data_IF_435945431310
#
_entry.id   IF_435945431310
#
_cell.length_a   1.000
_cell.length_b   1.000
_cell.length_c   1.000
_cell.angle_alpha   90.00
_cell.angle_beta   90.00
_cell.angle_gamma   90.00
#
_symmetry.space_group_name_H-M   'P 1'
#
loop_
_entity.id
_entity.type
_entity.pdbx_description
1 polymer ?
#
# COMPACT_ATOMS: atom_id res chain seq x y z
N UNK A 1 15.13 3.46 18.42
CA UNK A 1 14.19 3.49 17.57
C UNK A 1 13.26 4.49 17.42
N UNK A 2 12.40 4.99 18.23
CA UNK A 2 11.56 5.65 18.37
C UNK A 2 12.04 6.97 18.77
N UNK A 3 13.29 7.46 19.44
CA UNK A 3 13.08 8.84 19.21
C UNK A 3 14.51 9.10 18.17
N UNK A 4 14.75 8.12 17.33
CA UNK A 4 15.61 8.53 16.17
C UNK A 4 14.76 8.43 14.88
N UNK A 5 13.35 7.88 15.12
CA UNK A 5 12.54 8.72 14.14
C UNK A 5 11.94 9.72 13.98
N UNK A 6 11.58 10.00 15.75
CA UNK A 6 11.25 11.29 15.94
C UNK A 6 12.36 12.75 15.68
N UNK A 7 13.60 12.41 15.66
CA UNK A 7 14.65 12.90 15.60
C UNK A 7 15.18 13.50 13.92
N UNK A 8 14.73 12.25 13.25
CA UNK A 8 15.19 12.16 11.66
C UNK A 8 14.10 13.22 11.12
N UNK A 9 12.29 13.03 11.90
CA UNK A 9 11.26 13.59 11.48
C UNK A 9 11.55 15.58 11.68
N UNK A 10 12.08 15.40 12.66
CA UNK A 10 12.55 16.78 13.11
C UNK A 10 13.33 17.59 12.06
N UNK A 11 14.45 16.72 11.81
CA UNK A 11 15.58 17.15 10.52
C UNK A 11 14.63 17.14 9.27
N UNK A 12 13.92 16.34 8.53
CA UNK A 12 12.77 16.55 7.63
C UNK A 12 12.07 18.08 7.41
N UNK A 13 11.71 18.39 8.89
CA UNK A 13 10.92 19.59 9.15
C UNK A 13 11.44 20.70 9.29
N UNK A 14 12.93 20.49 9.57
CA UNK A 14 13.85 22.12 9.37
C UNK A 14 14.19 21.90 8.20
N UNK A 15 14.84 21.03 7.39
CA UNK A 15 15.01 21.28 5.92
C UNK A 15 13.93 21.23 4.85
N UNK A 16 12.87 21.91 5.23
CA UNK A 16 12.25 21.89 4.10
C UNK A 16 12.15 23.01 3.02
N UNK A 17 12.55 22.43 1.65
CA UNK A 17 12.57 22.81 0.76
C UNK A 17 11.63 23.54 -0.23
N UNK A 18 11.31 24.64 -0.64
CA UNK A 18 10.01 25.62 -1.13
C UNK A 18 10.21 26.02 -2.49
N UNK A 19 11.52 25.41 -2.43
CA UNK A 19 12.16 26.47 -4.20
C UNK A 19 13.28 25.40 -4.98
N UNK A 20 13.66 24.55 -4.50
CA UNK A 20 14.52 23.63 -5.28
C UNK A 20 13.41 22.29 -5.62
N UNK A 21 14.14 21.40 -6.07
CA UNK A 21 13.69 20.36 -6.47
C UNK A 21 12.83 19.51 -6.02
N UNK A 22 13.03 18.92 -4.55
CA UNK A 22 12.43 18.55 -3.53
C UNK A 22 10.80 19.50 -3.43
N UNK A 23 11.17 20.95 -3.42
CA UNK A 23 9.44 21.59 -3.39
C UNK A 23 8.85 21.51 -4.48
N UNK A 24 9.45 21.60 -5.76
CA UNK A 24 8.73 21.10 -6.96
C UNK A 24 7.98 19.98 -7.26
N UNK A 25 8.56 18.71 -7.04
CA UNK A 25 8.33 17.35 -6.74
C UNK A 25 6.99 17.33 -5.77
N UNK A 26 7.00 17.87 -4.64
CA UNK A 26 6.08 18.14 -3.34
C UNK A 26 4.51 18.71 -4.15
N UNK A 27 5.65 19.93 -5.08
CA UNK A 27 4.10 20.61 -5.76
C UNK A 27 3.67 20.01 -6.52
N UNK A 28 3.84 19.39 -7.54
CA UNK A 28 3.47 18.25 -8.67
C UNK A 28 2.85 17.11 -7.96
N UNK A 29 3.34 16.54 -6.97
CA UNK A 29 2.40 15.61 -6.19
C UNK A 29 1.01 16.28 -5.33
N UNK A 30 0.98 17.12 -4.96
CA UNK A 30 -0.11 17.75 -4.20
C UNK A 30 -0.94 18.59 -5.68
N UNK A 31 -0.51 18.61 -6.71
CA UNK A 31 -1.12 19.33 -8.04
C UNK A 31 -2.07 17.76 -8.24
N UNK A 32 -1.22 17.18 -8.49
CA UNK A 32 -1.50 15.42 -8.76
C UNK A 32 -2.95 15.01 -7.93
N UNK A 33 -2.42 15.20 -6.53
CA UNK A 33 -3.88 14.54 -5.94
C UNK A 33 -4.98 15.60 -5.92
N UNK A 34 -4.69 16.96 -5.57
CA UNK A 34 -5.69 17.50 -5.86
C UNK A 34 -7.04 17.65 -7.36
N UNK A 35 -5.98 17.11 -8.32
CA UNK A 35 -6.59 17.13 -9.65
C UNK A 35 -7.79 15.61 -9.30
N UNK A 36 -7.03 14.83 -9.12
CA UNK A 36 -7.58 13.54 -8.88
C UNK A 36 -8.72 13.68 -7.95
N UNK A 37 -8.67 13.74 -7.18
CA UNK A 37 -9.72 14.27 -6.04
C UNK A 37 -11.03 14.96 -6.70
N UNK A 38 -10.34 16.13 -7.50
CA UNK A 38 -11.27 17.40 -8.19
C UNK A 38 -11.92 16.79 -8.88
N UNK A 39 -11.49 15.49 -10.04
CA UNK A 39 -12.03 14.89 -10.73
C UNK A 39 -13.11 13.69 -10.39
N UNK A 40 -11.92 13.16 -9.79
CA UNK A 40 -13.09 11.61 -8.89
C UNK A 40 -14.53 12.42 -8.09
N UNK A 41 -14.58 13.78 -7.50
CA UNK A 41 -15.93 14.37 -7.04
C UNK A 41 -16.71 14.71 -8.40
N UNK A 42 -16.15 14.91 -9.63
CA UNK A 42 -17.38 15.20 -10.41
C UNK A 42 -17.82 14.34 -11.01
N UNK A 43 -17.22 13.00 -11.13
CA UNK A 43 -17.99 12.25 -11.18
C UNK A 43 -18.73 11.39 -10.44
N UNK A 44 -18.79 11.96 -9.01
CA UNK A 44 -19.62 10.97 -7.97
C UNK A 44 -19.06 9.54 -7.52
N UNK A 45 -17.40 9.95 -7.64
CA UNK A 45 -16.70 8.57 -7.19
C UNK A 45 -17.33 8.54 -5.81
N UNK A 46 -17.20 7.07 -5.22
CA UNK A 46 -17.52 6.87 -4.02
C UNK A 46 -16.33 7.05 -2.75
N UNK A 47 -15.37 6.83 -3.55
CA UNK A 47 -14.40 6.75 -2.61
C UNK A 47 -13.47 7.89 -2.96
N UNK A 48 -13.25 9.52 -3.27
CA UNK A 48 -12.22 10.20 -3.90
C UNK A 48 -10.66 10.01 -3.29
N UNK A 49 -10.65 9.67 -2.29
CA UNK A 49 -9.43 9.61 -1.66
C UNK A 49 -8.84 8.74 -2.19
N UNK A 50 -9.50 7.56 -2.74
CA UNK A 50 -8.27 6.69 -3.83
C UNK A 50 -7.97 6.80 -4.92
N UNK A 51 -8.30 7.88 -5.81
CA UNK A 51 -7.93 8.87 -6.55
C UNK A 51 -6.97 9.34 -6.56
N UNK A 52 -7.06 10.06 -5.18
CA UNK A 52 -5.85 11.11 -4.67
C UNK A 52 -4.61 9.80 -4.29
N UNK A 53 -4.90 8.86 -3.46
CA UNK A 53 -3.73 8.11 -3.36
C UNK A 53 -3.04 7.19 -4.87
N UNK A 54 -3.86 7.41 -5.76
CA UNK A 54 -3.19 6.34 -6.78
C UNK A 54 -2.71 7.70 -8.09
N UNK A 55 -2.97 8.93 -7.69
CA UNK A 55 -2.18 10.32 -8.22
C UNK A 55 -0.68 10.35 -7.31
N UNK A 56 -0.74 10.20 -5.97
CA UNK A 56 0.47 10.42 -5.15
C UNK A 56 1.14 9.38 -5.65
N UNK A 57 1.07 8.21 -5.74
CA UNK A 57 1.86 7.01 -6.00
C UNK A 57 2.42 7.01 -7.20
N UNK A 58 1.84 6.94 -8.43
CA UNK A 58 2.05 7.75 -9.77
C UNK A 58 2.94 8.79 -10.26
N UNK A 59 2.40 9.96 -9.47
CA UNK A 59 3.69 11.06 -9.27
C UNK A 59 4.89 11.28 -9.15
N UNK A 60 5.04 10.41 -8.55
CA UNK A 60 6.91 10.16 -7.71
C UNK A 60 7.73 9.67 -9.14
N UNK A 61 7.44 9.60 -10.30
CA UNK A 61 8.41 8.48 -11.07
C UNK A 61 8.89 9.43 -12.08
N UNK A 62 9.93 9.58 -12.83
CA UNK A 62 10.09 10.45 -14.22
C UNK A 62 9.21 9.92 -14.90
N UNK A 63 8.72 10.86 -15.94
CA UNK A 63 7.92 10.57 -17.59
C UNK A 63 7.78 9.27 -17.79
N UNK A 64 8.34 8.73 -17.92
CA UNK A 64 8.38 7.18 -18.73
C UNK A 64 8.03 6.10 -17.51
N UNK A 65 8.77 6.73 -15.96
CA UNK A 65 8.35 5.78 -15.19
C UNK A 65 7.13 5.69 -14.20
N UNK A 66 6.69 7.10 -14.77
CA UNK A 66 5.38 7.15 -14.63
C UNK A 66 4.36 6.35 -15.05
N UNK A 67 4.37 6.18 -16.90
CA UNK A 67 3.36 6.04 -17.48
C UNK A 67 3.80 4.62 -17.24
N UNK A 68 4.59 3.65 -17.34
CA UNK A 68 5.26 2.42 -16.85
C UNK A 68 4.45 2.10 -15.58
N UNK A 69 4.49 2.84 -14.33
CA UNK A 69 4.22 2.71 -13.02
C UNK A 69 2.56 2.69 -13.29
N UNK A 70 1.52 3.54 -13.95
CA UNK A 70 0.18 4.28 -14.31
C UNK A 70 -0.27 2.34 -14.73
N UNK A 71 0.27 2.48 -15.94
CA UNK A 71 -0.32 1.15 -16.15
C UNK A 71 -0.28 -0.20 -15.78
N UNK A 72 0.81 -0.33 -15.20
CA UNK A 72 0.90 -1.44 -13.96
C UNK A 72 -0.12 -1.37 -13.15
N UNK A 73 -0.38 -0.20 -12.35
CA UNK A 73 -1.45 0.08 -11.26
C UNK A 73 -2.86 -0.26 -12.03
N UNK A 74 -2.96 0.35 -12.82
CA UNK A 74 -4.55 -0.25 -13.85
C UNK A 74 -4.81 -1.62 -14.20
N UNK A 75 -3.83 -1.75 -14.65
CA UNK A 75 -3.69 -3.54 -15.30
C UNK A 75 -4.22 -4.41 -13.84
N UNK A 76 -3.18 -4.26 -12.89
CA UNK A 76 -3.09 -4.74 -11.96
C UNK A 76 -4.39 -4.69 -10.74
N UNK A 77 -5.13 -3.70 -10.99
CA UNK A 77 -6.44 -3.28 -10.83
C UNK A 77 -7.37 -3.91 -10.84
N UNK A 78 -7.44 -3.97 -12.43
CA UNK A 78 -8.59 -4.90 -13.12
C UNK A 78 -8.25 -6.23 -12.87
N UNK A 79 -6.96 -6.88 -13.15
CA UNK A 79 -6.78 -8.34 -12.29
C UNK A 79 -7.25 -8.62 -11.04
N UNK A 80 -6.71 -8.19 -10.34
CA UNK A 80 -7.11 -7.91 -8.67
C UNK A 80 -9.10 -8.02 -8.85
N UNK A 81 -9.74 -6.88 -9.13
CA UNK A 81 -11.08 -7.03 -8.77
C UNK A 81 -11.81 -7.67 -9.66
N UNK A 82 -11.41 -8.74 -10.45
CA UNK A 82 -11.43 -9.78 -11.29
C UNK A 82 -11.62 -11.17 -10.88
N UNK A 83 -10.36 -11.08 -10.27
CA UNK A 83 -9.98 -12.23 -9.41
C UNK A 83 -11.07 -12.07 -7.67
N UNK A 84 -11.23 -10.81 -7.38
CA UNK A 84 -11.65 -11.08 -6.08
C UNK A 84 -13.41 -11.39 -6.85
N UNK A 85 -14.01 -10.76 -7.96
CA UNK A 85 -15.24 -11.26 -8.10
C UNK A 85 -15.81 -12.64 -8.12
N UNK A 86 -14.61 -12.93 -9.32
CA UNK A 86 -14.78 -14.66 -9.06
C UNK A 86 -14.75 -15.52 -7.44
N UNK A 87 -13.76 -15.13 -6.86
CA UNK A 87 -13.74 -15.93 -5.28
C UNK A 87 -15.08 -15.38 -4.60
N UNK A 88 -15.45 -14.40 -4.71
CA UNK A 88 -16.34 -13.90 -4.25
C UNK A 88 -17.77 -14.68 -4.76
N UNK A 89 -17.83 -14.77 -5.85
CA UNK A 89 -18.75 -15.77 -6.69
C UNK A 89 -18.54 -17.27 -5.79
N UNK A 90 -17.52 -17.93 -5.57
CA UNK A 90 -17.33 -19.02 -5.38
C UNK A 90 -17.67 -19.21 -3.73
N UNK A 91 -17.17 -18.01 -3.22
CA UNK A 91 -16.75 -18.54 -2.08
C UNK A 91 -17.43 -17.74 -0.95
N UNK A 92 -17.99 -17.00 -1.28
CA UNK A 92 -18.46 -15.38 -0.46
C UNK A 92 -19.34 -16.49 1.19
N UNK A 93 -20.22 -17.12 0.60
CA UNK A 93 -21.05 -17.82 1.99
C UNK A 93 -20.17 -19.14 2.61
N UNK A 94 -19.03 -19.13 2.30
CA UNK A 94 -18.49 -20.06 3.20
C UNK A 94 -17.09 -19.68 3.89
N UNK A 95 -17.33 -19.55 4.70
CA UNK A 95 -16.07 -18.96 5.92
C UNK A 95 -14.92 -18.91 5.49
N UNK A 96 -14.50 -20.97 5.69
CA UNK A 96 -13.54 -21.01 5.70
C UNK A 96 -12.83 -21.45 3.95
N UNK A 97 -13.75 -21.75 2.94
CA UNK A 97 -12.81 -21.00 1.37
C UNK A 97 -12.84 -19.87 1.27
N UNK A 98 -13.71 -18.69 2.04
CA UNK A 98 -13.26 -17.36 1.92
C UNK A 98 -12.07 -17.29 2.31
N UNK A 99 -11.41 -17.34 3.58
CA UNK A 99 -10.26 -17.23 3.88
C UNK A 99 -9.19 -18.01 3.68
N UNK A 100 -9.35 -18.74 2.75
CA UNK A 100 -8.29 -20.28 2.20
C UNK A 100 -7.88 -19.06 0.99
N UNK A 101 -9.30 -18.73 0.56
CA UNK A 101 -8.79 -17.85 -0.67
C UNK A 101 -8.23 -16.85 -0.38
N UNK A 102 -8.07 -15.81 0.39
CA UNK A 102 -7.63 -14.56 0.78
C UNK A 102 -6.08 -15.13 1.03
N UNK A 103 -6.35 -16.21 1.82
CA UNK A 103 -4.62 -16.89 1.94
C UNK A 103 -4.10 -16.86 0.90
N UNK A 104 -4.45 -17.57 0.14
CA UNK A 104 -3.85 -18.18 -1.53
C UNK A 104 -3.53 -16.94 -1.90
N UNK A 105 -4.64 -15.59 -2.26
CA UNK A 105 -4.23 -14.32 -2.88
C UNK A 105 -3.30 -13.74 -2.71
N UNK A 106 -2.64 -13.90 -1.17
CA UNK A 106 -1.76 -12.86 -0.33
C UNK A 106 -0.83 -13.52 -1.22
N UNK A 107 -0.36 -14.72 -1.03
CA UNK A 107 0.76 -15.73 -1.01
C UNK A 107 1.35 -15.48 -2.27
N UNK A 108 0.42 -15.97 -3.45
CA UNK A 108 0.36 -15.75 -4.94
C UNK A 108 1.16 -14.03 -5.27
N UNK A 109 0.06 -13.12 -4.75
CA UNK A 109 0.44 -11.91 -5.31
C UNK A 109 1.78 -11.67 -4.56
N UNK A 110 2.18 -12.20 -3.08
CA UNK A 110 3.35 -11.67 -2.28
C UNK A 110 4.46 -12.04 -3.25
N UNK A 111 4.61 -13.66 -3.60
CA UNK A 111 5.68 -14.47 -4.40
C UNK A 111 5.37 -13.75 -5.75
N UNK A 112 4.53 -13.00 -6.69
CA UNK A 112 4.47 -12.33 -7.56
C UNK A 112 4.93 -11.22 -7.25
N UNK A 113 4.99 -10.45 -6.14
CA UNK A 113 5.69 -9.14 -6.51
C UNK A 113 7.36 -9.36 -6.25
N UNK A 114 7.52 -10.38 -5.49
CA UNK A 114 9.14 -10.25 -5.18
C UNK A 114 9.47 -11.50 -6.32
N UNK A 115 8.82 -11.76 -6.97
CA UNK A 115 9.66 -12.26 -8.20
C UNK A 115 9.00 -12.38 -9.48
N UNK A 116 8.60 -11.38 -9.59
CA UNK A 116 8.19 -10.70 -11.28
C UNK A 116 8.98 -9.41 -11.30
N UNK A 117 9.31 -9.48 -12.86
CA UNK A 117 9.31 -7.94 -13.23
C UNK A 117 8.26 -7.14 -13.34
N UNK A 118 6.93 -7.57 -13.24
CA UNK A 118 5.68 -6.69 -12.88
C UNK A 118 5.46 -6.86 -11.18
N UNK A 119 5.98 -6.82 -10.32
CA UNK A 119 6.11 -6.88 -9.00
C UNK A 119 4.83 -6.07 -8.58
N UNK A 120 4.79 -4.36 -9.18
CA UNK A 120 4.42 -3.59 -8.95
C UNK A 120 2.65 -4.08 -9.18
N UNK A 121 2.54 -4.74 -10.55
CA UNK A 121 0.95 -4.47 -10.67
C UNK A 121 0.89 -6.21 -10.32
N UNK A 122 1.26 -7.04 -9.26
CA UNK A 122 1.50 -8.21 -8.15
C UNK A 122 0.31 -7.39 -7.15
N UNK A 123 1.34 -6.68 -6.58
CA UNK A 123 1.48 -6.00 -5.54
C UNK A 123 -0.33 -5.36 -5.51
N UNK A 124 -0.23 -4.13 -6.87
CA UNK A 124 -1.60 -3.73 -6.62
C UNK A 124 -2.89 -4.43 -7.22
N UNK A 125 -2.53 -5.24 -7.95
CA UNK A 125 -3.67 -6.22 -8.30
C UNK A 125 -3.73 -6.82 -6.58
N UNK A 126 -3.16 -7.65 -5.57
CA UNK A 126 -3.28 -8.24 -4.40
C UNK A 126 -4.07 -7.78 -3.58
N UNK A 127 -3.80 -6.08 -3.39
CA UNK A 127 -4.30 -4.81 -2.56
C UNK A 127 -5.64 -4.65 -3.10
N UNK A 128 -6.01 -4.68 -4.52
CA UNK A 128 -7.57 -4.59 -4.87
C UNK A 128 -8.13 -5.66 -5.34
N UNK A 129 -7.89 -6.60 -4.92
CA UNK A 129 -8.73 -8.45 -4.62
C UNK A 129 -8.72 -8.32 -3.23
N UNK A 130 -7.65 -8.14 -1.98
CA UNK A 130 -8.06 -8.40 -0.68
C UNK A 130 -8.99 -7.33 -0.23
N UNK A 131 -9.04 -6.01 -0.65
CA UNK A 131 -9.72 -4.46 -0.47
C UNK A 131 -11.35 -5.05 -1.16
N UNK A 132 -11.67 -5.75 -2.47
CA UNK A 132 -12.72 -5.94 -2.69
C UNK A 132 -13.59 -6.97 -2.03
N UNK A 133 -12.94 -8.26 -1.89
CA UNK A 133 -12.91 -8.72 -1.40
C UNK A 133 -13.43 -8.66 0.11
N UNK A 134 -12.49 -8.04 1.43
CA UNK A 134 -12.73 -7.59 2.34
C UNK A 134 -14.04 -6.30 2.19
N UNK A 135 -14.62 -5.56 1.97
CA UNK A 135 -15.46 -4.74 1.52
C UNK A 135 -16.88 -5.19 1.38
N UNK A 136 -16.65 -6.48 0.54
CA UNK A 136 -17.87 -7.22 0.05
C UNK A 136 -18.44 -8.03 0.82
N UNK A 137 -17.50 -8.55 1.83
CA UNK A 137 -17.54 -9.69 2.57
C UNK A 137 -19.03 -9.57 3.63
N UNK A 138 -19.63 -8.94 4.06
CA UNK A 138 -21.25 -8.48 4.34
C UNK A 138 -22.04 -7.96 4.13
N UNK A 139 -22.12 -7.55 2.36
CA UNK A 139 -22.46 -6.74 1.26
C UNK A 139 -22.06 -7.46 -0.05
N UNK A 140 -22.43 -9.00 -0.34
CA UNK A 140 -22.16 -9.36 -1.92
C UNK A 140 -22.46 -9.16 -2.72
N UNK A 141 -23.57 -8.25 -2.48
CA UNK A 141 -24.64 -8.16 -3.59
C UNK A 141 -24.07 -6.94 -4.32
N UNK A 142 -23.56 -5.94 -3.45
CA UNK A 142 -22.45 -4.73 -4.02
C UNK A 142 -21.26 -4.78 -4.82
N UNK A 143 -20.52 -6.43 -4.45
CA UNK A 143 -19.01 -6.77 -5.06
C UNK A 143 -19.25 -5.47 -6.30
N UNK A 144 -19.67 -5.77 -7.43
CA UNK A 144 -19.30 -5.76 -8.80
C UNK A 144 -19.21 -4.48 -8.77
N UNK A 145 -19.95 -3.47 -8.20
CA UNK A 145 -20.00 -1.85 -8.05
C UNK A 145 -18.62 -1.34 -7.02
N UNK A 146 -18.60 -1.92 -6.33
CA UNK A 146 -17.20 -1.84 -5.31
C UNK A 146 -15.94 -2.29 -6.25
N UNK A 147 -15.98 -3.33 -6.85
CA UNK A 147 -15.04 -3.58 -7.84
C UNK A 147 -14.85 -2.64 -8.89
N UNK A 148 -15.76 -1.93 -9.99
CA UNK A 148 -15.47 -1.00 -10.77
C UNK A 148 -15.39 -0.05 -10.43
N UNK A 149 -16.00 0.99 -8.88
CA UNK A 149 -15.32 2.12 -8.79
C UNK A 149 -13.76 2.31 -8.18
N UNK A 150 -13.59 1.18 -7.35
CA UNK A 150 -11.83 0.74 -7.74
C UNK A 150 -11.20 0.75 -8.49
N UNK A 151 -11.04 0.02 -9.85
CA UNK A 151 -11.05 0.23 -11.07
C UNK A 151 -10.52 1.78 -11.27
N UNK A 152 -11.97 2.85 -11.21
CA UNK A 152 -12.43 3.68 -12.33
C UNK A 152 -11.63 4.64 -11.25
N UNK A 153 -11.57 4.45 -10.09
CA UNK A 153 -10.76 5.32 -9.01
C UNK A 153 -9.42 5.74 -9.22
N UNK A 154 -8.75 4.25 -9.48
CA UNK A 154 -7.25 4.43 -9.57
C UNK A 154 -7.27 4.76 -10.85
N UNK A 155 -8.20 4.65 -11.89
CA UNK A 155 -7.30 5.34 -13.78
C UNK A 155 -7.91 6.48 -13.40
N UNK A 156 -8.66 7.42 -12.94
CA UNK A 156 -9.04 8.52 -12.74
C UNK A 156 -7.96 9.20 -11.80
N UNK A 157 -6.89 8.66 -10.87
CA UNK A 157 -6.02 9.06 -10.18
C UNK A 157 -4.91 8.89 -10.77
N UNK A 158 -4.59 8.02 -11.41
CA UNK A 158 -3.14 7.63 -12.76
C UNK A 158 -3.57 8.68 -13.39
N UNK A 159 -4.27 8.98 -14.64
CA UNK A 159 -4.67 9.94 -15.39
C UNK A 159 -4.12 11.41 -15.22
N UNK A 160 -5.06 11.70 -13.64
CA UNK A 160 -4.73 12.96 -13.35
C UNK A 160 -3.28 13.37 -12.92
N UNK A 161 -2.42 11.98 -12.18
CA UNK A 161 -1.27 12.44 -12.24
C UNK A 161 -0.10 12.01 -13.40
N UNK A 162 -0.88 11.55 -14.53
CA UNK A 162 0.22 11.67 -15.57
C UNK A 162 -0.16 13.16 -16.56
N UNK A 163 -1.22 13.66 -16.37
CA UNK A 163 -1.41 14.98 -16.92
C UNK A 163 -0.62 16.00 -16.11
N UNK A 164 -0.69 15.85 -15.26
CA UNK A 164 0.14 16.95 -14.17
C UNK A 164 1.88 16.78 -14.45
N UNK A 165 2.42 15.37 -15.20
CA UNK A 165 3.63 15.53 -15.27
C UNK A 165 3.81 15.66 -16.29
N UNK A 166 3.09 15.60 -17.12
CA UNK A 166 3.13 16.18 -18.69
C UNK A 166 3.24 17.56 -18.71
N UNK A 167 2.67 17.93 -17.94
CA UNK A 167 2.51 19.56 -17.87
C UNK A 167 3.93 20.59 -17.05
N UNK A 168 4.34 19.68 -16.02
CA UNK A 168 5.27 19.94 -14.99
C UNK A 168 6.50 19.85 -16.24
N UNK A 169 7.69 21.33 -15.88
CA UNK A 169 9.04 20.99 -16.51
C UNK A 169 9.78 19.72 -16.34
N UNK A 170 10.44 19.12 -16.63
CA UNK A 170 11.16 17.96 -16.85
C UNK A 170 12.74 18.71 -15.58
N UNK A 171 12.52 17.92 -14.76
CA UNK A 171 14.07 18.64 -13.41
C UNK A 171 15.29 18.37 -15.00
N UNK A 172 15.65 19.17 -15.06
CA UNK A 172 17.20 19.15 -15.80
C UNK A 172 17.98 18.27 -15.41
N UNK A 173 18.24 17.60 -14.34
CA UNK A 173 18.75 16.77 -13.52
C UNK A 173 18.05 15.56 -12.76
N UNK A 174 17.23 15.30 -13.74
CA UNK A 174 16.65 13.67 -13.28
C UNK A 174 17.71 12.75 -13.66
N UNK A 175 18.65 13.10 -13.00
CA UNK A 175 19.13 11.72 -12.95
C UNK A 175 18.67 10.39 -13.19
N UNK A 176 19.09 9.51 -13.75
CA UNK A 176 18.97 8.00 -13.71
C UNK A 176 18.69 7.34 -12.88
N UNK A 177 17.67 8.01 -11.93
CA UNK A 177 17.04 7.21 -10.53
C UNK A 177 16.09 5.94 -11.28
N UNK A 178 16.95 5.26 -11.94
CA UNK A 178 16.71 4.10 -12.51
C UNK A 178 15.66 3.52 -12.51
N UNK A 179 14.64 3.49 -12.94
CA UNK A 179 13.54 2.46 -13.37
C UNK A 179 13.53 1.39 -13.30
N UNK A 180 14.89 1.43 -13.71
CA UNK A 180 15.63 -0.15 -13.50
C UNK A 180 15.24 -0.71 -12.40
N UNK A 181 15.75 -0.38 -11.01
CA UNK A 181 15.19 -0.69 -9.83
C UNK A 181 14.15 -1.53 -9.73
N UNK A 182 13.00 -0.83 -10.54
CA UNK A 182 11.45 -1.40 -10.21
C UNK A 182 11.45 -2.40 -11.74
N UNK A 183 11.90 -2.40 -12.22
CA UNK A 183 11.96 -3.47 -13.54
C UNK A 183 13.33 -4.51 -13.71
N UNK A 184 14.41 -4.11 -12.78
CA UNK A 184 15.00 -5.25 -12.38
C UNK A 184 14.63 -6.35 -11.90
N UNK A 185 14.65 -7.54 -12.97
CA UNK A 185 14.09 -8.89 -12.18
C UNK A 185 14.65 -8.77 -10.55
N UNK A 186 13.63 -9.41 -10.00
CA UNK A 186 14.39 -10.10 -8.67
C UNK A 186 14.96 -11.37 -8.71
N UNK A 187 16.08 -11.25 -7.93
CA UNK A 187 17.05 -12.52 -7.95
C UNK A 187 16.65 -13.74 -8.06
N UNK A 188 15.13 -13.76 -7.37
CA UNK A 188 14.15 -14.95 -7.36
C UNK A 188 13.84 -15.69 -8.84
N UNK A 189 14.59 -16.01 -9.64
CA UNK A 189 13.81 -16.36 -10.81
C UNK A 189 12.65 -17.45 -11.07
N UNK A 190 12.05 -17.25 -9.78
CA UNK A 190 10.46 -18.26 -10.31
C UNK A 190 9.69 -18.52 -11.25
N UNK A 191 9.77 -17.71 -12.00
CA UNK A 191 8.78 -17.85 -13.01
C UNK A 191 9.21 -18.62 -14.52
N UNK A 192 11.07 -18.09 -14.46
CA UNK A 192 11.71 -18.46 -15.46
C UNK A 192 12.47 -20.24 -15.70
N UNK A 193 12.02 -21.12 -14.44
CA UNK A 193 12.28 -22.17 -13.98
C UNK A 193 11.48 -23.49 -14.96
N UNK A 194 11.68 -24.59 -15.74
CA UNK A 194 10.32 -25.45 -15.10
C UNK A 194 10.16 -26.36 -14.23
N UNK A 195 8.85 -26.44 -14.24
CA UNK A 195 8.12 -27.45 -13.37
C UNK A 195 9.16 -28.82 -12.83
N UNK A 196 9.14 -28.92 -11.57
CA UNK A 196 9.66 -30.81 -10.65
C UNK A 196 10.86 -30.46 -10.42
N UNK A 197 12.18 -31.19 -10.58
CA UNK A 197 13.26 -30.92 -9.76
C UNK A 197 13.84 -29.61 -9.32
N UNK A 198 13.43 -28.56 -10.15
CA UNK A 198 13.91 -26.79 -9.81
C UNK A 198 13.53 -26.75 -8.69
N UNK A 199 11.98 -27.08 -8.66
CA UNK A 199 10.80 -26.40 -7.61
C UNK A 199 11.55 -27.04 -6.05
N UNK A 200 12.26 -28.49 -6.12
CA UNK A 200 12.28 -28.99 -4.64
C UNK A 200 13.68 -28.03 -4.38
N UNK A 201 14.81 -28.04 -5.30
CA UNK A 201 15.98 -27.10 -5.09
C UNK A 201 15.30 -25.81 -4.52
N UNK A 202 14.35 -25.17 -5.05
CA UNK A 202 14.24 -23.68 -4.48
C UNK A 202 13.12 -23.69 -3.93
N UNK A 203 12.45 -24.58 -3.13
CA UNK A 203 11.99 -24.23 -1.83
C UNK A 203 12.85 -24.44 -0.81
N UNK A 204 14.22 -25.24 -0.13
CA UNK A 204 14.94 -25.00 0.77
C UNK A 204 15.66 -23.38 0.65
N UNK A 205 16.37 -23.19 -0.79
CA UNK A 205 17.24 -21.74 -0.68
C UNK A 205 16.10 -20.60 -0.48
N UNK A 206 14.85 -20.74 -0.70
CA UNK A 206 14.15 -19.83 -0.58
C UNK A 206 12.56 -19.62 0.51
N UNK A 207 12.96 -20.43 1.76
CA UNK A 207 12.79 -20.91 2.64
C UNK A 207 12.16 -19.23 3.72
N UNK A 208 12.71 -18.51 3.51
CA UNK A 208 12.35 -16.93 4.02
C UNK A 208 11.39 -16.22 3.37
N UNK A 209 11.51 -16.48 2.26
CA UNK A 209 10.64 -15.75 1.32
C UNK A 209 9.29 -16.61 1.71
N UNK A 210 9.18 -17.47 1.56
CA UNK A 210 7.90 -18.73 1.98
C UNK A 210 7.51 -18.34 3.25
N UNK A 211 7.96 -18.42 4.26
CA UNK A 211 7.52 -17.95 5.31
C UNK A 211 7.14 -16.42 5.44
N UNK A 212 7.84 -15.78 5.20
CA UNK A 212 7.22 -14.26 4.49
C UNK A 212 5.68 -14.48 4.56
N UNK A 213 5.83 -14.68 3.18
CA UNK A 213 4.36 -14.79 2.63
C UNK A 213 3.68 -15.25 2.88
N UNK A 214 3.81 -16.65 3.85
CA UNK A 214 2.52 -17.65 4.40
C UNK A 214 2.61 -16.33 5.78
N UNK A 215 3.23 -15.65 6.29
CA UNK A 215 2.90 -14.86 7.27
C UNK A 215 2.10 -13.83 7.15
N UNK A 216 2.16 -12.94 5.99
CA UNK A 216 1.20 -12.06 5.60
C UNK A 216 -0.10 -13.02 5.24
N UNK A 217 0.19 -13.71 4.30
CA UNK A 217 -1.27 -14.83 4.41
C UNK A 217 -2.19 -14.82 5.26
N UNK A 218 -1.55 -15.41 6.13
CA UNK A 218 -1.99 -16.45 7.46
C UNK A 218 -2.93 -14.61 7.84
N UNK A 219 -2.19 -14.00 8.11
CA UNK A 219 -2.34 -12.27 8.52
C UNK A 219 -3.82 -12.40 8.02
N UNK A 220 -3.68 -11.88 6.72
CA UNK A 220 -5.06 -11.44 5.80
C UNK A 220 -6.02 -12.47 5.88
N UNK A 221 -5.41 -13.35 5.95
CA UNK A 221 -7.03 -14.61 6.01
C UNK A 221 -7.49 -14.61 7.48
N UNK A 222 -7.17 -14.52 8.35
CA UNK A 222 -7.33 -13.62 9.90
C UNK A 222 -8.53 -12.76 10.17
N UNK A 223 -8.30 -11.62 8.97
CA UNK A 223 -8.96 -10.82 9.04
C UNK A 223 -10.42 -10.69 9.23
N UNK A 224 -11.36 -11.15 8.40
CA UNK A 224 -12.57 -11.44 8.22
C UNK A 224 -13.40 -11.78 10.14
N UNK A 225 -12.59 -13.22 9.95
CA UNK A 225 -12.67 -13.98 11.12
C UNK A 225 -13.04 -12.74 12.77
N UNK A 226 -11.85 -12.16 13.09
CA UNK A 226 -11.15 -11.39 13.98
C UNK A 226 -11.57 -9.36 14.04
N UNK A 227 -12.19 -9.96 13.05
CA UNK A 227 -12.97 -8.46 12.47
C UNK A 227 -14.60 -8.04 13.56
N UNK A 228 -14.98 -9.31 13.60
CA UNK A 228 -16.44 -9.79 14.11
C UNK A 228 -16.21 -10.03 15.29
N UNK A 229 -15.06 -10.52 16.45
CA UNK A 229 -14.78 -10.10 17.52
C UNK A 229 -14.02 -8.48 17.92
N UNK A 230 -13.47 -7.98 17.33
CA UNK A 230 -13.00 -6.78 17.41
C UNK A 230 -13.97 -5.41 17.04
N UNK A 231 -15.00 -5.68 16.92
CA UNK A 231 -16.25 -4.68 16.53
C UNK A 231 -16.54 -3.47 17.48
N UNK A 232 -15.66 -1.87 16.60
CA UNK A 232 -15.78 -1.73 15.15
C UNK A 232 -15.04 -1.25 14.67
N UNK A 233 -13.85 -2.60 14.02
CA UNK A 233 -12.79 -2.16 13.38
C UNK A 233 -12.98 -3.06 12.03
N UNK A 234 -12.57 -2.00 11.17
CA UNK A 234 -12.90 -2.14 9.47
C UNK A 234 -11.53 -3.23 9.11
N UNK A 235 -11.89 -4.59 8.84
CA UNK A 235 -11.50 -5.18 8.58
C UNK A 235 -10.57 -4.96 6.89
N UNK A 236 -10.73 -4.69 6.31
CA UNK A 236 -10.61 -3.92 5.06
C UNK A 236 -9.07 -3.34 5.55
N UNK A 237 -9.00 -2.02 6.80
CA UNK A 237 -8.06 -1.46 7.15
C UNK A 237 -6.93 -2.49 7.51
N UNK A 238 -7.39 -3.25 8.57
CA UNK A 238 -6.43 -4.24 9.18
C UNK A 238 -5.85 -5.32 7.88
N UNK A 239 -6.78 -5.87 6.92
CA UNK A 239 -5.89 -6.50 6.45
C UNK A 239 -5.06 -5.80 4.96
N UNK A 240 -5.19 -4.45 4.39
CA UNK A 240 -4.67 -3.76 4.05
C UNK A 240 -3.45 -3.44 4.52
N UNK A 241 -3.25 -3.53 6.31
CA UNK A 241 -2.40 -2.55 7.35
C UNK A 241 -1.26 -4.08 6.81
N UNK A 242 -1.49 -5.42 6.55
CA UNK A 242 -1.04 -6.89 6.77
C UNK A 242 0.04 -6.57 5.60
N UNK A 243 -0.74 -6.13 4.41
CA UNK A 243 -0.23 -6.63 2.70
C UNK A 243 0.97 -5.50 2.94
N UNK A 244 0.55 -3.91 3.50
CA UNK A 244 1.27 -3.11 2.87
C UNK A 244 2.72 -3.35 3.92
N UNK A 245 3.00 -3.75 4.89
CA UNK A 245 3.93 -3.81 5.96
C UNK A 245 4.59 -5.02 5.86
N UNK A 246 4.20 -5.99 4.77
CA UNK A 246 4.76 -7.08 4.66
C UNK A 246 5.03 -6.75 2.98
N UNK A 247 5.02 -5.74 2.21
CA UNK A 247 5.69 -5.51 1.04
C UNK A 247 6.83 -4.61 1.31
N UNK A 248 7.92 -5.79 1.68
CA UNK A 248 9.50 -5.13 1.96
C UNK A 248 9.93 -5.91 0.71
N UNK A 249 11.57 -5.04 0.44
CA UNK A 249 12.34 -6.15 -0.73
C UNK A 249 12.90 -7.03 -0.46
N UNK A 250 13.04 -7.82 -1.01
CA UNK A 250 13.45 -9.70 -1.26
C UNK A 250 15.07 -9.24 -0.36
N UNK A 251 15.87 -8.20 -0.49
CA UNK A 251 16.75 -8.07 0.52
C UNK A 251 17.13 -8.26 1.57
N UNK A 252 15.98 -7.20 2.40
CA UNK A 252 15.63 -7.29 3.59
C UNK A 252 14.80 -8.35 3.98
N UNK A 253 14.32 -9.27 3.38
CA UNK A 253 14.01 -10.78 3.75
C UNK A 253 14.55 -11.18 4.07
N UNK A 254 15.87 -11.32 2.99
CA UNK A 254 16.85 -12.60 3.02
C UNK A 254 17.89 -12.59 4.73
N UNK A 255 18.16 -11.32 4.39
CA UNK A 255 19.22 -10.79 6.20
C UNK A 255 18.69 -11.15 7.09
N UNK A 256 19.27 -12.04 8.06
CA UNK A 256 19.28 -12.43 8.82
C UNK A 256 18.75 -11.36 9.62
N UNK A 257 17.94 -11.73 10.77
CA UNK A 257 17.84 -10.16 12.01
C UNK A 257 17.47 -9.18 11.15
N UNK A 258 16.92 -8.69 10.25
CA UNK A 258 16.78 -7.47 9.83
C UNK A 258 15.33 -7.04 10.32
N UNK A 259 15.74 -5.93 11.18
CA UNK A 259 14.65 -5.10 11.75
C UNK A 259 13.61 -4.45 10.94
N UNK A 260 13.22 -5.06 9.45
CA UNK A 260 12.58 -4.13 8.59
C UNK A 260 11.27 -4.26 8.44
N UNK A 261 10.87 -5.12 9.27
CA UNK A 261 9.11 -5.55 9.36
C UNK A 261 8.51 -4.60 10.34
N UNK A 262 9.75 -4.62 11.73
CA UNK A 262 9.39 -3.91 12.48
C UNK A 262 9.47 -2.17 12.42
N UNK A 263 10.46 -1.93 12.06
CA UNK A 263 10.81 -0.26 11.54
C UNK A 263 9.91 -0.22 10.56
N UNK A 264 9.16 -1.03 9.61
CA UNK A 264 8.14 -0.37 8.62
C UNK A 264 6.74 -0.53 9.65
N UNK A 265 6.72 -1.12 10.18
CA UNK A 265 5.20 -1.05 11.01
C UNK A 265 5.15 0.07 12.17
N UNK A 266 6.36 0.43 12.48
CA UNK A 266 6.82 1.88 13.72
C UNK A 266 5.96 2.62 12.27
N UNK A 267 7.25 2.98 11.25
CA UNK A 267 7.25 4.15 10.38
C UNK A 267 5.56 4.06 9.95
N UNK A 268 4.32 3.06 9.91
CA UNK A 268 3.33 3.08 9.13
C UNK A 268 2.38 3.54 10.23
N UNK A 269 2.68 2.72 11.80
CA UNK A 269 1.73 3.45 13.01
C UNK A 269 2.12 5.09 13.18
N UNK A 270 3.51 5.85 13.28
CA UNK A 270 3.41 7.35 13.42
C UNK A 270 3.52 7.61 12.16
N UNK A 271 3.22 7.45 11.11
CA UNK A 271 2.55 8.16 9.90
C UNK A 271 1.29 8.47 9.85
N UNK A 272 0.62 7.22 10.09
CA UNK A 272 -0.85 7.45 10.20
C UNK A 272 -1.17 8.33 11.38
N UNK A 273 -0.66 8.14 12.40
CA UNK A 273 -1.07 8.99 13.53
C UNK A 273 -1.27 10.53 13.30
N UNK A 274 0.09 10.65 12.62
CA UNK A 274 0.49 12.00 11.87
C UNK A 274 -0.37 12.63 11.14
N UNK A 275 -0.75 11.88 10.60
CA UNK A 275 -1.51 12.49 8.86
C UNK A 275 -3.12 12.46 9.40
N UNK A 276 -3.03 11.35 10.07
CA UNK A 276 -5.17 11.81 10.90
C UNK A 276 -4.84 13.32 11.94
N UNK A 277 -3.68 13.13 12.98
CA UNK A 277 -3.75 14.76 13.84
C UNK A 277 -4.07 15.79 12.76
N UNK A 278 -2.88 15.47 11.80
CA UNK A 278 -2.91 16.90 10.67
C UNK A 278 -4.62 16.87 10.04
N UNK A 279 -4.97 16.21 9.66
CA UNK A 279 -6.04 16.04 9.17
C UNK A 279 -7.56 16.29 10.03
N UNK A 280 -7.59 16.08 11.11
CA UNK A 280 -8.47 16.15 11.91
C UNK A 280 -8.45 17.65 12.14
N UNK A 281 -7.33 18.31 12.69
CA UNK A 281 -7.20 19.37 12.80
C UNK A 281 -7.39 20.42 11.55
N UNK A 282 -6.75 19.90 10.55
CA UNK A 282 -7.68 20.70 9.50
C UNK A 282 -9.09 20.96 9.42
N UNK A 283 -9.48 19.70 10.11
CA UNK A 283 -10.95 19.57 9.65
C UNK A 283 -11.90 20.82 11.01
N UNK A 284 -11.11 20.91 11.90
CA UNK A 284 -11.50 21.46 12.84
C UNK A 284 -11.27 22.93 12.27
N UNK A 285 -11.13 23.73 11.30
CA UNK A 285 -10.20 24.74 10.93
C UNK A 285 -11.67 25.02 9.82
N UNK A 286 -11.88 23.65 8.89
CA UNK A 286 -12.79 24.00 7.64
C UNK A 286 -14.19 24.23 7.99
N UNK A 287 -14.60 23.81 9.29
CA UNK A 287 -15.88 23.50 9.14
C UNK A 287 -17.02 22.78 8.00
N UNK A 288 -18.08 23.50 7.95
CA UNK A 288 -18.78 22.66 6.35
C UNK A 288 -18.27 23.67 5.17
N UNK A 289 -17.09 24.81 5.71
CA UNK A 289 -16.53 25.14 4.47
C UNK A 289 -15.94 24.38 2.95
N UNK A 290 -16.74 23.99 1.77
CA UNK A 290 -16.31 23.94 1.08
C UNK A 290 -14.84 24.12 0.40
N UNK A 291 -14.86 25.39 0.00
CA UNK A 291 -13.71 25.96 -0.22
C UNK A 291 -12.15 26.07 0.00
N UNK A 292 -12.60 26.13 1.52
CA UNK A 292 -11.49 25.70 2.19
C UNK A 292 -11.01 24.23 2.78
N UNK A 293 -11.87 23.82 2.67
CA UNK A 293 -11.69 22.24 2.64
C UNK A 293 -10.62 21.88 0.92
N UNK A 294 -10.82 22.19 0.13
CA UNK A 294 -9.89 21.94 -1.14
C UNK A 294 -9.07 23.16 -0.72
N UNK A 295 -8.81 23.79 -0.88
CA UNK A 295 -7.46 24.87 -0.16
C UNK A 295 -6.43 23.44 0.50
N UNK A 296 -7.00 23.23 1.69
CA UNK A 296 -6.25 22.74 2.58
C UNK A 296 -5.65 21.71 2.21
N UNK A 297 -6.36 21.07 1.40
CA UNK A 297 -5.81 19.45 0.65
C UNK A 297 -4.21 19.68 0.07
N UNK A 298 -3.76 20.27 -0.73
CA UNK A 298 -3.12 20.81 -1.48
C UNK A 298 -1.44 20.77 -0.16
N UNK A 299 -1.65 21.91 0.56
CA UNK A 299 -0.78 21.95 1.50
C UNK A 299 0.13 20.69 2.23
N UNK A 300 -1.01 19.66 2.90
CA UNK A 300 -1.14 18.64 3.70
C UNK A 300 -0.11 17.40 2.95
N UNK A 301 -0.71 17.63 1.62
CA UNK A 301 -0.16 16.44 0.83
C UNK A 301 1.06 16.89 0.23
N UNK A 302 1.79 18.67 -0.04
CA UNK A 302 2.41 18.98 -0.21
C UNK A 302 3.82 18.67 1.18
N UNK A 303 3.53 18.40 2.21
CA UNK A 303 4.36 18.68 3.31
C UNK A 303 4.88 17.13 3.70
N UNK A 304 2.99 16.05 3.55
CA UNK A 304 3.77 14.96 3.34
C UNK A 304 4.84 14.14 2.50
N UNK A 305 4.26 14.82 1.25
CA UNK A 305 5.76 14.74 0.11
C UNK A 305 7.13 15.00 0.50
N UNK A 306 7.44 16.37 1.40
CA UNK A 306 8.83 16.73 1.16
C UNK A 306 9.15 15.63 2.58
N UNK A 307 8.94 15.18 3.53
CA UNK A 307 8.83 13.86 4.09
C UNK A 307 9.75 12.59 3.73
N UNK A 308 8.72 12.37 2.62
CA UNK A 308 8.51 10.88 1.67
C UNK A 308 9.79 11.49 0.63
N UNK A 309 10.20 12.44 0.38
CA UNK A 309 11.39 12.51 -0.81
C UNK A 309 12.51 12.83 0.09
N UNK A 310 12.48 12.81 1.63
CA UNK A 310 13.34 13.19 2.29
C UNK A 310 14.90 11.95 2.70
N UNK A 311 16.20 12.10 2.78
CA UNK A 311 16.96 11.71 2.88
C UNK A 311 17.37 10.74 4.19
N UNK A 312 16.79 11.46 5.33
CA UNK A 312 16.63 10.90 6.79
C UNK A 312 15.99 8.97 7.09
N UNK A 313 15.64 8.41 6.15
CA UNK A 313 15.38 6.98 6.36
C UNK A 313 14.01 6.85 6.56
N UNK A 314 13.00 8.13 6.62
CA UNK A 314 12.06 7.97 7.25
C UNK A 314 10.78 8.33 6.04
N UNK A 315 11.10 8.22 5.00
CA UNK A 315 10.17 8.41 3.32
C UNK A 315 9.18 7.54 3.80
N UNK A 316 9.03 6.52 4.13
CA UNK A 316 7.98 5.58 4.34
C UNK A 316 6.86 6.40 5.82
N UNK A 317 7.10 6.72 6.81
CA UNK A 317 6.35 8.12 7.26
C UNK A 317 5.42 8.79 6.23
N UNK A 318 6.10 9.75 5.50
CA UNK A 318 5.59 10.58 4.78
C UNK A 318 4.62 10.15 4.23
N UNK A 319 4.65 9.03 3.51
CA UNK A 319 4.03 8.09 2.59
C UNK A 319 2.68 7.55 3.44
N UNK A 320 3.02 7.22 4.60
CA UNK A 320 1.62 7.07 5.55
C UNK A 320 0.58 8.00 6.11
N UNK A 321 1.56 9.38 6.02
CA UNK A 321 0.84 10.44 6.79
C UNK A 321 0.41 11.59 6.09
N UNK A 322 0.28 10.86 4.37
CA UNK A 322 -0.41 11.22 3.11
C UNK A 322 -1.49 10.29 3.18
N UNK A 323 -1.29 9.09 3.18
CA UNK A 323 -2.30 8.44 3.31
C UNK A 323 -3.28 8.75 4.38
N UNK A 324 -2.88 8.59 5.26
CA UNK A 324 -3.81 8.94 6.36
C UNK A 324 -4.35 10.79 6.48
N UNK A 325 -3.38 11.58 6.32
CA UNK A 325 -4.24 12.81 5.76
C UNK A 325 -4.93 12.88 4.92
N UNK A 326 -5.09 12.55 3.65
CA UNK A 326 -5.89 12.09 2.78
C UNK A 326 -7.31 11.26 2.99
N UNK A 327 -7.08 10.47 3.27
CA UNK A 327 -8.03 9.55 3.68
C UNK A 327 -9.05 10.51 5.20
N UNK A 328 -8.78 11.26 6.09
CA UNK A 328 -9.42 11.92 7.02
C UNK A 328 -10.02 13.16 6.34
N UNK A 329 -9.42 13.57 5.70
CA UNK A 329 -10.18 14.84 4.95
C UNK A 329 -11.36 14.55 4.05
N UNK A 330 -11.11 13.18 3.06
CA UNK A 330 -11.59 13.37 1.58
C UNK A 330 -12.51 11.75 2.15
N UNK A 331 -13.57 11.97 2.53
CA UNK A 331 -14.17 10.87 2.81
C UNK A 331 -15.62 10.84 2.22
N UNK A 332 -16.20 11.63 1.04
CA UNK A 332 -17.30 11.84 0.21
C UNK A 332 -17.57 12.78 -0.56
N UNK A 333 -18.80 13.13 -1.08
CA UNK A 333 -18.44 14.59 -1.89
C UNK A 333 -18.03 15.96 -1.36
N UNK A 334 -17.88 16.15 0.14
CA UNK A 334 -17.79 17.43 1.04
C UNK A 334 -16.79 16.62 2.37
N UNK A 335 -16.66 18.36 2.67
CA UNK A 335 -16.22 17.69 3.77
C UNK A 335 -16.87 16.80 4.76
N UNK A 336 -15.98 16.05 5.35
CA UNK A 336 -16.35 15.19 6.47
C UNK A 336 -17.20 15.46 7.45
N UNK A 337 -18.21 15.24 7.83
CA UNK A 337 -19.01 16.07 8.98
C UNK A 337 -18.76 15.00 10.87
N UNK A 338 -17.75 14.02 10.79
CA UNK A 338 -17.40 12.91 11.55
C UNK A 338 -15.92 12.88 11.54
N UNK A 339 -15.08 13.04 12.65
CA UNK A 339 -14.25 12.34 12.75
C UNK A 339 -13.86 10.50 12.76
N UNK A 340 -15.00 10.30 12.79
CA UNK A 340 -15.14 8.42 13.00
C UNK A 340 -14.42 7.76 12.02
N UNK A 341 -14.10 8.04 10.79
CA UNK A 341 -13.41 7.25 9.88
C UNK A 341 -12.11 7.33 10.03
N UNK A 342 -11.55 8.68 10.11
CA UNK A 342 -10.22 8.90 10.76
C UNK A 342 -9.61 8.12 11.88
N UNK A 343 -10.03 8.01 13.20
CA UNK A 343 -10.12 7.17 14.30
C UNK A 343 -10.34 5.61 13.91
N UNK A 344 -11.15 5.20 13.29
CA UNK A 344 -11.55 3.76 12.71
C UNK A 344 -10.31 3.17 12.08
N UNK A 345 -9.75 4.10 11.31
CA UNK A 345 -8.82 3.84 10.50
C UNK A 345 -7.35 3.27 11.22
N UNK A 346 -7.20 4.59 12.70
CA UNK A 346 -6.16 4.55 13.57
C UNK A 346 -5.97 3.00 14.32
N UNK A 347 -7.41 3.13 14.54
CA UNK A 347 -7.67 1.66 15.43
C UNK A 347 -7.64 0.13 14.05
N UNK A 348 -8.07 0.24 13.32
CA UNK A 348 -7.79 -0.68 12.40
C UNK A 348 -6.09 -1.11 11.66
N UNK A 349 -5.77 -0.02 11.66
CA UNK A 349 -4.00 -0.14 11.51
C UNK A 349 -3.56 -0.69 13.13
N UNK A 350 -3.82 -0.19 13.89
CA UNK A 350 -3.20 -0.88 15.35
C UNK A 350 -3.70 -2.81 15.36
N UNK A 351 -4.89 -3.05 14.89
CA UNK A 351 -5.29 -3.94 15.16
C UNK A 351 -4.69 -4.70 14.28
N UNK A 352 -4.47 -4.33 12.39
CA UNK A 352 -3.96 -5.12 11.45
C UNK A 352 -2.16 -5.19 11.75
N UNK A 353 -1.77 -4.63 12.87
CA UNK A 353 -0.67 -4.63 13.08
C UNK A 353 -0.07 -5.94 14.70
N UNK A 354 -0.94 -5.77 15.46
CA UNK A 354 -1.55 -6.35 16.33
C UNK A 354 -1.69 -8.01 15.96
N UNK A 355 -2.26 -8.47 15.33
CA UNK A 355 -2.62 -9.88 14.45
C UNK A 355 -1.53 -10.04 13.63
N UNK A 356 -0.71 -9.03 13.04
CA UNK A 356 0.22 -9.87 11.97
C UNK A 356 1.70 -9.82 13.19
N UNK A 357 1.80 -9.25 14.45
CA UNK A 357 2.45 -9.61 15.58
C UNK A 357 2.23 -11.04 16.00
N UNK A 358 0.94 -11.20 16.32
CA UNK A 358 0.83 -12.45 17.17
C UNK A 358 0.99 -13.97 16.09
N UNK A 359 1.11 -13.21 14.75
CA UNK A 359 0.98 -14.43 13.91
C UNK A 359 2.36 -15.01 13.73
N UNK A 360 3.60 -13.34 13.75
CA UNK A 360 4.62 -13.74 13.42
C UNK A 360 5.25 -14.15 14.75
N UNK A 361 4.67 -13.76 15.84
CA UNK A 361 5.25 -14.56 16.75
C UNK A 361 4.98 -16.51 17.26
N UNK A 362 3.53 -16.47 16.73
CA UNK A 362 3.26 -18.23 16.97
C UNK A 362 3.94 -18.65 15.63
N UNK A 363 4.18 -17.86 14.38
CA UNK A 363 4.80 -19.08 13.48
C UNK A 363 6.56 -19.15 13.87
N UNK A 364 7.40 -17.67 14.78
CA UNK A 364 8.35 -18.46 15.30
C UNK A 364 8.90 -19.60 16.60
N UNK A 365 7.73 -19.70 16.96
CA UNK A 365 7.56 -20.64 18.06
C UNK A 365 7.63 -22.36 17.29
N UNK A 366 7.28 -22.55 16.21
CA UNK A 366 7.49 -23.65 15.18
C UNK A 366 8.32 -23.72 14.99
N UNK A 367 9.26 -25.22 15.53
CA UNK A 367 10.16 -25.19 15.70
C UNK A 367 10.95 -25.53 13.53
N UNK A 368 11.14 -24.86 12.77
CA UNK A 368 11.14 -25.44 11.58
C UNK A 368 12.48 -26.03 11.08
N UNK A 369 13.04 -27.05 11.62
CA UNK A 369 13.93 -27.89 11.42
C UNK A 369 14.60 -27.20 9.94
N UNK A 370 15.84 -26.81 10.45
CA UNK A 370 16.66 -26.67 9.08
C UNK A 370 16.58 -27.82 7.97
N UNK A 371 16.48 -27.37 7.03
CA UNK A 371 16.47 -28.31 5.48
C UNK A 371 17.62 -28.12 5.72
N UNK A 372 18.42 -29.82 5.95
CA UNK A 372 19.92 -29.92 5.38
C UNK A 372 20.04 -29.70 3.99
N UNK A 373 21.00 -29.18 3.86
CA UNK A 373 21.49 -28.86 2.50
C UNK A 373 21.52 -29.81 0.97
N UNK A 374 20.58 -30.17 0.03
CA UNK A 374 21.53 -30.97 -0.74
C UNK A 374 23.07 -31.18 -0.68
N UNK A 375 23.04 -32.76 -0.56
CA UNK A 375 24.40 -32.96 -0.71
C UNK A 375 24.94 -32.24 -2.61
N UNK A 376 26.39 -32.11 -2.36
CA UNK A 376 26.80 -31.21 -3.67
C UNK A 376 26.75 -32.62 -4.52
N UNK A 377 25.91 -32.30 -5.75
CA UNK A 377 25.93 -33.34 -7.10
C UNK A 377 27.74 -33.87 -6.99
N UNK A 378 27.85 -35.10 -6.54
CA UNK A 378 28.94 -35.70 -6.97
C UNK A 378 29.46 -35.33 -8.13
N UNK A 379 30.40 -35.32 -8.70
CA UNK A 379 31.04 -35.09 -10.25
C UNK A 379 31.13 -36.78 -11.07
#
# INVERSE_FOLDING_TARGET
MLREIASALLTELRSLDWRGPRGLEAAEAAASVTLAVLAALAVHADAPWWAGLSAFIVSKATPLAAVSRGIMRVIGSIVGAVAALVLLRLFVYQWLPFGLSLFALSCIGSLGFLSSRFGYAWLVGTITACLVMLMSFDQPHGAFNTAVNRVAEVTIGTVASLIVCALSPAPADAGTTSAAGLLDPPPLGFWRRRYGDELRRWLPTNRPVLVHTCRGGLTVMLMPALANWLAPVSPVTMGLTAVMVMSIPPTAILEPDSPAIIQRAAHRLIGCLIGALVGLACLAIIGSDFLLWIVLIPPGIWLCSQIQTGTTGVSYVGTQAMFAYLMSMVQGQGPPDSISPGLERLVGVMGGLSILFIVTLILSLIPLSPLRPAPPAGD
#
